data_IF_031594367754
#
_entry.id   IF_031594367754
#
_cell.length_a   1.000
_cell.length_b   1.000
_cell.length_c   1.000
_cell.angle_alpha   90.00
_cell.angle_beta   90.00
_cell.angle_gamma   90.00
#
_symmetry.space_group_name_H-M   'P 1'
#
loop_
_entity.id
_entity.type
_entity.pdbx_description
1 polymer ?
#
# COMPACT_ATOMS: atom_id res chain seq x y z
N UNK A 1 20.99 -3.52 -19.16
CA UNK A 1 20.37 -4.51 -18.63
C UNK A 1 18.71 -4.75 -18.71
N UNK A 2 18.06 -6.29 -18.81
CA UNK A 2 17.10 -6.11 -19.47
C UNK A 2 15.84 -5.80 -18.03
N UNK A 3 15.35 -4.63 -17.69
CA UNK A 3 14.75 -4.42 -16.58
C UNK A 3 14.07 -5.35 -16.14
N UNK A 4 13.05 -5.61 -16.77
CA UNK A 4 11.57 -6.68 -16.89
C UNK A 4 12.32 -8.24 -16.54
N UNK A 5 13.59 -8.64 -16.84
CA UNK A 5 14.15 -9.47 -16.31
C UNK A 5 14.68 -9.26 -15.01
N UNK A 6 15.03 -8.68 -14.61
CA UNK A 6 15.97 -8.27 -13.26
C UNK A 6 14.49 -8.38 -12.33
N UNK A 7 13.67 -7.96 -12.50
CA UNK A 7 12.36 -7.76 -11.61
C UNK A 7 11.97 -9.36 -11.41
N UNK A 8 11.54 -10.07 -12.63
CA UNK A 8 10.58 -11.13 -12.60
C UNK A 8 12.11 -12.50 -11.79
N UNK A 9 13.37 -12.33 -11.75
CA UNK A 9 14.39 -13.10 -11.36
C UNK A 9 14.21 -12.49 -9.75
N UNK A 10 14.14 -11.14 -9.39
CA UNK A 10 14.01 -10.89 -7.97
C UNK A 10 12.73 -11.17 -7.08
N UNK A 11 11.33 -11.38 -8.42
CA UNK A 11 10.11 -12.12 -7.97
C UNK A 11 10.41 -13.25 -7.22
N UNK A 12 10.63 -14.23 -9.03
CA UNK A 12 11.12 -15.53 -8.45
C UNK A 12 12.09 -15.68 -7.09
N UNK A 13 12.65 -14.79 -6.72
CA UNK A 13 13.82 -14.90 -6.15
C UNK A 13 12.92 -15.20 -4.09
N UNK A 14 12.68 -14.23 -4.32
CA UNK A 14 12.15 -13.24 -2.89
C UNK A 14 10.73 -13.18 -2.83
N UNK A 15 9.98 -13.05 -3.32
CA UNK A 15 8.46 -13.04 -3.14
C UNK A 15 7.99 -13.77 -2.20
N UNK A 16 8.05 -15.12 -2.42
CA UNK A 16 7.22 -16.75 -1.45
C UNK A 16 7.83 -16.36 0.05
N UNK A 17 8.94 -16.23 0.16
CA UNK A 17 9.77 -15.97 1.25
C UNK A 17 9.17 -14.71 2.13
N UNK A 18 9.47 -13.84 1.43
CA UNK A 18 9.00 -12.23 2.02
C UNK A 18 7.69 -11.81 2.39
N UNK A 19 6.58 -12.72 1.69
CA UNK A 19 5.73 -13.05 1.61
C UNK A 19 4.70 -13.47 2.85
N UNK A 20 5.49 -15.08 2.80
CA UNK A 20 4.91 -15.60 4.34
C UNK A 20 5.59 -14.97 5.56
N UNK A 21 6.94 -14.40 5.34
CA UNK A 21 6.98 -13.33 6.50
C UNK A 21 6.08 -12.16 6.59
N UNK A 22 5.91 -11.38 5.69
CA UNK A 22 4.53 -10.54 6.40
C UNK A 22 3.52 -11.12 6.78
N UNK A 23 2.91 -12.10 6.28
CA UNK A 23 1.75 -13.11 6.14
C UNK A 23 2.29 -13.21 8.22
N UNK A 24 2.79 -13.98 8.52
CA UNK A 24 3.13 -14.52 9.91
C UNK A 24 3.69 -12.94 10.68
N UNK A 25 3.82 -12.08 10.22
CA UNK A 25 3.90 -11.13 11.66
C UNK A 25 2.07 -10.76 11.51
N UNK A 26 1.39 -10.84 10.51
CA UNK A 26 -0.04 -10.32 10.50
C UNK A 26 -0.56 -11.34 11.86
N UNK A 27 -0.38 -12.27 11.57
CA UNK A 27 -0.98 -13.52 11.66
C UNK A 27 -2.03 -14.03 13.33
N UNK A 28 -1.23 -12.93 13.92
CA UNK A 28 -2.23 -12.78 15.14
C UNK A 28 -3.10 -11.19 15.30
N UNK A 29 -3.05 -10.74 14.14
CA UNK A 29 -3.43 -9.29 14.17
C UNK A 29 -4.45 -8.84 13.33
N UNK A 30 -5.72 -8.61 13.64
CA UNK A 30 -6.62 -7.97 12.30
C UNK A 30 -6.37 -6.50 11.87
N UNK A 31 -5.62 -6.42 10.99
CA UNK A 31 -5.92 -5.11 10.39
C UNK A 31 -5.61 -5.37 8.50
N UNK A 32 -6.54 -5.37 7.93
CA UNK A 32 -7.08 -6.23 6.36
C UNK A 32 -6.57 -4.82 6.26
N UNK A 33 -6.72 -3.93 6.51
CA UNK A 33 -6.17 -2.50 4.89
C UNK A 33 -4.77 -2.68 5.28
N UNK A 34 -4.12 -3.46 6.08
CA UNK A 34 -2.54 -3.07 6.25
C UNK A 34 -1.45 -4.15 6.65
N UNK A 35 -2.71 -5.89 5.83
CA UNK A 35 -1.77 -6.91 6.32
C UNK A 35 -0.92 -7.39 4.84
N UNK A 36 -0.55 -8.51 4.74
CA UNK A 36 0.30 -9.24 3.74
C UNK A 36 -0.59 -8.42 2.10
N UNK A 37 -2.19 -8.21 2.13
CA UNK A 37 -2.45 -8.16 0.74
C UNK A 37 -2.02 -6.59 0.50
N UNK A 38 -2.19 -6.06 1.50
CA UNK A 38 -1.69 -4.27 1.08
C UNK A 38 -0.47 -4.70 0.71
N UNK A 39 0.50 -5.07 1.31
CA UNK A 39 2.12 -5.19 1.37
C UNK A 39 2.28 -5.61 -0.41
N UNK A 40 1.59 -6.74 -0.88
CA UNK A 40 1.59 -7.38 -2.11
C UNK A 40 1.38 -6.31 -3.37
N UNK A 41 -0.01 -5.75 -2.52
CA UNK A 41 -0.27 -4.44 -3.87
C UNK A 41 0.59 -3.76 -3.85
N UNK A 42 1.40 -3.40 -2.70
CA UNK A 42 2.30 -2.12 -2.77
C UNK A 42 3.77 -2.57 -3.78
N UNK A 43 3.56 -3.66 -3.56
CA UNK A 43 5.12 -4.88 -4.70
C UNK A 43 4.85 -4.48 -5.83
N UNK A 44 3.11 -4.85 -6.50
CA UNK A 44 2.84 -4.74 -7.90
C UNK A 44 2.59 -3.33 -8.31
N UNK A 45 2.34 -2.29 -7.58
CA UNK A 45 2.65 -0.43 -7.82
C UNK A 45 4.39 -0.53 -8.00
N UNK A 46 5.22 -0.91 -7.28
CA UNK A 46 6.33 -0.83 -7.31
C UNK A 46 6.81 -1.39 -8.82
N UNK A 47 6.72 -2.86 -9.06
CA UNK A 47 6.92 -3.57 -9.87
C UNK A 47 6.51 -2.63 -11.53
N UNK A 48 5.46 -2.45 -11.27
CA UNK A 48 5.03 -1.38 -12.57
C UNK A 48 5.77 0.04 -12.42
N UNK A 49 6.53 0.68 -11.38
CA UNK A 49 6.69 1.77 -11.52
C UNK A 49 8.50 1.70 -11.94
N UNK A 50 9.24 0.55 -11.43
CA UNK A 50 10.57 0.19 -11.78
C UNK A 50 11.23 0.74 -13.21
N UNK A 51 10.16 -0.32 -14.38
CA UNK A 51 10.81 0.19 -15.51
C UNK A 51 10.61 1.40 -16.08
N UNK A 52 9.65 2.21 -15.65
CA UNK A 52 9.34 3.42 -15.76
C UNK A 52 10.60 4.37 -15.18
N UNK A 53 10.79 4.12 -13.94
CA UNK A 53 12.25 4.74 -13.37
C UNK A 53 13.32 4.79 -13.68
N UNK A 54 14.04 3.68 -14.32
CA UNK A 54 15.02 2.64 -14.77
C UNK A 54 15.42 3.49 -16.39
N UNK A 55 14.34 3.95 -16.74
CA UNK A 55 14.51 4.38 -18.43
C UNK A 55 14.38 5.88 -18.07
N UNK A 56 13.52 6.54 -17.60
CA UNK A 56 13.18 7.95 -17.38
C UNK A 56 14.40 8.77 -16.42
N UNK A 57 14.47 8.36 -15.55
CA UNK A 57 14.93 8.79 -14.61
C UNK A 57 16.80 8.62 -14.35
N UNK A 58 16.65 7.47 -14.16
CA UNK A 58 18.28 6.70 -14.12
C UNK A 58 18.02 5.42 -14.07
N UNK A 59 19.41 4.52 -14.95
CA UNK A 59 19.59 3.34 -14.45
C UNK A 59 19.72 2.40 -13.04
N UNK A 60 18.88 1.64 -13.02
CA UNK A 60 19.36 0.84 -11.47
C UNK A 60 20.13 -0.34 -11.65
N UNK A 61 20.48 -0.74 -11.02
CA UNK A 61 21.40 -1.95 -10.72
C UNK A 61 20.08 -2.89 -10.17
N UNK A 62 20.74 -4.62 -10.14
CA UNK A 62 19.89 -5.59 -9.39
C UNK A 62 19.66 -5.54 -8.52
N UNK A 63 20.53 -4.97 -7.47
CA UNK A 63 20.13 -4.80 -5.82
C UNK A 63 19.64 -3.71 -5.47
N UNK A 64 19.63 -2.66 -6.26
CA UNK A 64 18.55 -1.88 -6.31
C UNK A 64 17.03 -2.12 -6.18
N UNK A 65 16.74 -2.91 -7.55
CA UNK A 65 15.22 -3.53 -7.80
C UNK A 65 14.99 -4.50 -6.75
N UNK A 66 15.87 -5.35 -6.13
CA UNK A 66 15.60 -6.40 -5.54
C UNK A 66 15.44 -5.80 -4.47
N UNK A 67 15.90 -4.28 -3.50
CA UNK A 67 15.90 -3.94 -2.42
C UNK A 67 14.88 -3.12 -2.12
N UNK A 68 14.42 -1.89 -3.30
CA UNK A 68 13.16 -1.44 -3.76
C UNK A 68 12.13 -2.34 -3.15
N UNK A 69 11.96 -3.90 -3.74
CA UNK A 69 10.64 -5.07 -3.52
C UNK A 69 10.68 -5.33 -2.26
N UNK A 70 11.80 -5.54 -1.69
CA UNK A 70 11.60 -6.01 -0.38
C UNK A 70 11.21 -4.84 0.33
N UNK A 71 11.82 -3.98 0.42
CA UNK A 71 11.66 -2.88 1.19
C UNK A 71 9.90 -2.20 0.85
N UNK A 72 9.39 -2.31 -0.05
CA UNK A 72 7.60 -2.49 -0.23
C UNK A 72 7.63 -3.80 0.52
N UNK A 73 7.62 -4.63 0.44
CA UNK A 73 7.35 -6.14 1.33
C UNK A 73 7.28 -5.58 2.84
N UNK A 74 8.23 -5.02 3.06
CA UNK A 74 8.60 -5.12 4.85
C UNK A 74 8.27 -3.46 5.04
N UNK A 75 7.98 -2.55 4.54
CA UNK A 75 7.65 -1.32 5.03
C UNK A 75 6.60 -0.78 6.67
N UNK A 76 5.50 -1.68 6.22
CA UNK A 76 4.49 -1.62 7.49
C UNK A 76 4.47 -2.34 7.83
N UNK A 77 5.09 -3.94 7.93
CA UNK A 77 5.17 -5.24 8.93
C UNK A 77 5.12 -4.61 10.65
N UNK A 78 5.57 -3.71 10.66
CA UNK A 78 5.47 -2.85 12.29
C UNK A 78 4.19 -2.53 12.92
N UNK A 79 3.51 -2.14 11.51
CA UNK A 79 1.80 -2.03 12.07
C UNK A 79 1.15 -3.14 12.76
N UNK A 80 1.60 -4.30 12.53
CA UNK A 80 1.35 -5.77 13.37
C UNK A 80 1.64 -5.79 14.79
N UNK A 81 3.11 -4.83 15.68
CA UNK A 81 3.53 -4.52 16.86
C UNK A 81 2.53 -3.17 17.04
N UNK A 82 2.52 -2.00 16.75
CA UNK A 82 1.79 -0.79 17.18
C UNK A 82 1.28 0.01 15.86
N UNK A 83 0.21 0.40 15.81
CA UNK A 83 -0.78 1.18 14.89
C UNK A 83 -0.27 2.74 15.07
N UNK A 84 1.12 3.23 15.85
CA UNK A 84 1.15 4.55 16.00
C UNK A 84 1.55 5.09 14.73
N UNK A 85 2.53 6.44 15.42
CA UNK A 85 3.68 6.73 14.05
C UNK A 85 4.96 6.42 14.17
N UNK A 86 5.32 5.22 15.10
CA UNK A 86 6.40 4.87 15.33
C UNK A 86 6.60 3.03 15.08
N UNK A 87 5.24 2.77 14.10
CA UNK A 87 5.37 1.90 13.80
C UNK A 87 6.84 1.31 12.56
N UNK A 88 6.80 2.53 11.75
CA UNK A 88 8.81 2.50 10.93
C UNK A 88 9.74 2.21 11.71
N UNK A 89 10.32 2.05 12.97
CA UNK A 89 11.32 1.45 13.76
C UNK A 89 10.74 0.08 14.15
N UNK A 90 9.43 -0.33 14.31
CA UNK A 90 8.85 -1.69 14.76
C UNK A 90 9.11 -2.51 13.16
N UNK A 91 9.09 -1.97 11.97
CA UNK A 91 8.94 -2.57 10.69
C UNK A 91 10.51 -2.32 10.71
N UNK A 92 11.30 -1.40 11.11
CA UNK A 92 12.59 -2.23 10.99
C UNK A 92 13.16 -3.43 11.33
N UNK A 93 13.55 -3.26 12.96
CA UNK A 93 13.51 -4.35 13.66
C UNK A 93 12.94 -5.82 12.93
N UNK A 94 11.60 -5.82 12.58
CA UNK A 94 11.46 -6.91 11.44
C UNK A 94 11.50 -7.46 10.70
N UNK A 95 12.00 -6.48 9.98
CA UNK A 95 12.80 -6.59 8.73
C UNK A 95 14.03 -7.07 9.18
N UNK A 96 14.84 -6.63 10.46
CA UNK A 96 16.39 -6.71 10.59
C UNK A 96 16.64 -8.49 11.23
N UNK A 97 15.08 -8.62 11.78
CA UNK A 97 14.97 -10.37 11.82
C UNK A 97 14.53 -11.04 10.41
N UNK A 98 13.93 -10.49 9.75
CA UNK A 98 14.00 -11.21 8.48
C UNK A 98 15.62 -11.37 7.55
N UNK A 99 16.06 -10.26 7.47
CA UNK A 99 17.42 -10.11 7.07
C UNK A 99 18.33 -11.59 7.87
N UNK A 100 18.58 -11.11 9.11
CA UNK A 100 18.92 -11.89 9.14
C UNK A 100 19.42 -14.05 9.11
N UNK A 101 17.91 -14.35 8.67
CA UNK A 101 17.54 -15.13 8.52
C UNK A 101 18.04 -15.72 6.64
N UNK A 102 18.30 -14.47 6.41
CA UNK A 102 18.55 -14.49 5.03
C UNK A 102 20.29 -14.42 4.40
N UNK A 103 20.63 -14.67 3.60
CA UNK A 103 22.15 -14.32 3.15
C UNK A 103 21.67 -13.02 2.10
N UNK A 104 21.63 -12.08 2.80
CA UNK A 104 21.95 -10.29 1.84
C UNK A 104 22.84 -9.77 2.21
N UNK A 105 23.16 -8.76 1.53
CA UNK A 105 24.58 -8.07 1.59
C UNK A 105 24.43 -6.83 2.71
N UNK A 106 25.33 -7.01 3.38
CA UNK A 106 24.96 -6.00 4.76
C UNK A 106 24.81 -4.43 4.13
N UNK A 107 25.84 -3.98 3.63
CA UNK A 107 25.55 -2.63 2.91
C UNK A 107 24.24 -2.42 2.21
N UNK A 108 23.93 -3.32 1.39
CA UNK A 108 22.66 -3.03 0.93
C UNK A 108 21.24 -3.22 1.97
N UNK A 109 20.95 -3.96 3.02
CA UNK A 109 20.38 -4.68 3.86
C UNK A 109 20.27 -2.86 4.68
N UNK A 110 21.50 -2.44 5.38
CA UNK A 110 21.35 -0.98 5.93
C UNK A 110 20.44 -0.36 4.97
N UNK A 111 20.77 0.34 3.97
CA UNK A 111 19.98 1.04 2.66
C UNK A 111 18.83 0.50 3.28
N UNK A 112 18.28 -0.66 2.99
CA UNK A 112 16.48 -1.24 2.66
C UNK A 112 16.04 -1.03 4.27
N UNK A 113 16.63 -1.18 5.32
CA UNK A 113 16.19 -0.81 6.68
C UNK A 113 15.98 0.58 7.03
N UNK A 114 16.65 1.36 6.63
CA UNK A 114 16.82 3.07 6.77
C UNK A 114 15.45 3.22 5.62
N UNK A 115 15.64 3.19 4.67
CA UNK A 115 13.94 3.14 3.65
C UNK A 115 12.65 2.96 4.36
N UNK A 116 12.94 1.85 4.91
CA UNK A 116 11.54 1.18 5.72
C UNK A 116 11.30 2.28 6.66
N UNK A 117 12.36 2.49 7.83
CA UNK A 117 12.47 3.06 8.87
C UNK A 117 11.48 4.81 8.54
N UNK A 118 12.17 5.43 7.45
CA UNK A 118 11.86 6.40 7.28
C UNK A 118 10.14 6.66 6.29
N UNK A 119 10.13 5.99 5.74
CA UNK A 119 8.95 5.62 4.77
C UNK A 119 7.80 6.81 5.26
N UNK A 120 7.39 6.78 6.24
CA UNK A 120 6.21 7.58 6.79
C UNK A 120 6.60 8.98 7.24
N UNK A 121 7.93 9.15 7.15
CA UNK A 121 8.34 10.64 7.81
C UNK A 121 7.90 11.53 6.48
N UNK A 122 6.62 12.59 7.09
CA UNK A 122 5.93 13.31 6.03
C UNK A 122 6.87 14.96 6.18
N UNK A 123 7.93 14.86 7.51
CA UNK A 123 8.49 16.00 7.38
C UNK A 123 9.73 16.70 7.11
N UNK A 124 9.94 15.75 6.64
CA UNK A 124 11.24 16.12 5.39
C UNK A 124 10.78 17.26 4.23
N UNK A 125 11.31 18.44 4.60
CA UNK A 125 11.29 19.42 4.00
C UNK A 125 11.91 19.73 2.48
N UNK A 126 12.09 18.10 2.11
CA UNK A 126 12.71 18.05 0.85
C UNK A 126 12.52 16.89 0.79
N UNK A 127 12.44 16.60 -0.49
CA UNK A 127 12.77 15.20 -1.22
C UNK A 127 13.68 14.34 -1.03
N UNK A 128 13.89 12.90 -1.00
CA UNK A 128 14.87 12.12 -1.16
C UNK A 128 15.89 12.25 -1.89
N UNK A 129 16.79 12.42 -1.58
CA UNK A 129 18.30 12.31 -2.13
C UNK A 129 18.71 11.42 -3.36
N UNK A 130 17.95 11.42 -5.10
CA UNK A 130 17.87 10.48 -5.67
C UNK A 130 19.26 10.20 -5.80
N UNK A 131 20.49 10.69 -5.41
CA UNK A 131 21.99 10.35 -5.57
C UNK A 131 22.32 9.21 -4.76
N UNK A 132 21.34 9.01 -4.19
CA UNK A 132 21.95 7.52 -3.06
C UNK A 132 20.99 6.22 -3.06
N UNK A 133 21.62 5.05 -3.37
CA UNK A 133 20.94 3.88 -3.06
C UNK A 133 19.39 3.86 -2.03
N UNK A 134 19.87 4.47 -1.08
CA UNK A 134 18.28 4.95 0.21
C UNK A 134 17.72 6.06 -0.56
N UNK A 135 17.86 6.88 -1.02
CA UNK A 135 17.14 7.60 -1.43
C UNK A 135 15.85 7.21 -2.75
N UNK A 136 16.47 6.72 -3.45
CA UNK A 136 15.98 6.24 -4.48
C UNK A 136 14.71 4.62 -4.08
N UNK A 137 15.51 3.61 -3.26
CA UNK A 137 14.75 2.37 -2.65
C UNK A 137 13.35 3.42 -1.48
N UNK A 138 13.59 4.54 -0.93
CA UNK A 138 12.76 5.06 -0.41
C UNK A 138 11.77 6.38 -1.09
N UNK A 139 12.29 6.52 -2.13
CA UNK A 139 11.33 7.64 -3.31
C UNK A 139 10.46 6.32 -3.80
N UNK A 140 10.33 5.21 -4.35
CA UNK A 140 10.14 4.16 -4.89
C UNK A 140 8.72 3.31 -4.04
N UNK A 141 9.81 3.38 -2.95
CA UNK A 141 8.95 2.68 -2.26
C UNK A 141 7.73 3.88 -1.29
N UNK A 142 8.05 5.25 -0.88
CA UNK A 142 6.94 5.75 -0.45
C UNK A 142 5.95 6.09 -1.59
N UNK A 143 6.05 6.20 -3.03
CA UNK A 143 5.70 6.07 -4.49
C UNK A 143 4.39 5.01 -4.54
N UNK A 144 4.93 3.86 -4.39
CA UNK A 144 4.17 2.52 -4.65
C UNK A 144 3.25 2.45 -2.59
N UNK A 145 3.63 2.97 -1.72
CA UNK A 145 2.88 2.96 -0.83
C UNK A 145 1.56 4.25 -1.03
N UNK A 146 1.98 5.52 -1.41
CA UNK A 146 0.85 6.30 -1.68
C UNK A 146 0.66 5.80 -2.54
N UNK A 147 0.16 5.04 -3.28
CA UNK A 147 -0.79 4.14 -4.57
C UNK A 147 -1.60 3.62 -4.49
N UNK A 148 -1.55 2.43 -2.75
CA UNK A 148 -2.54 1.79 -2.06
C UNK A 148 -3.54 3.18 -1.89
N UNK A 149 -3.17 4.09 -1.63
CA UNK A 149 -3.92 5.36 -0.55
C UNK A 149 -4.89 5.15 -1.01
N UNK A 150 -5.25 5.09 -2.52
CA UNK A 150 -6.09 6.19 -3.28
C UNK A 150 -7.17 4.64 -3.90
N UNK A 151 -8.36 5.27 -4.60
CA UNK A 151 -9.33 4.41 -4.95
C UNK A 151 -10.37 3.80 -3.79
N UNK A 152 -11.08 2.82 -4.10
CA UNK A 152 -12.02 2.50 -2.87
C UNK A 152 -11.66 1.38 -2.04
N UNK A 153 -10.47 0.84 -2.29
CA UNK A 153 -9.33 0.33 -1.08
C UNK A 153 -8.55 1.68 -0.02
N UNK A 154 -8.47 3.09 -0.95
CA UNK A 154 -7.74 3.82 -0.17
C UNK A 154 -9.11 4.48 0.55
N UNK A 155 -10.20 3.99 0.68
CA UNK A 155 -11.23 5.05 1.56
C UNK A 155 -11.54 3.87 2.54
N UNK A 156 -10.97 2.41 2.43
CA UNK A 156 -11.36 1.42 3.61
C UNK A 156 -10.01 1.52 4.44
N UNK A 157 -8.58 1.99 3.87
CA UNK A 157 -7.40 2.06 4.11
C UNK A 157 -7.46 3.06 5.41
N UNK A 158 -8.32 4.10 5.11
CA UNK A 158 -7.84 5.51 5.61
C UNK A 158 -9.16 5.45 6.97
N UNK A 159 -10.11 5.04 6.79
CA UNK A 159 -11.20 4.38 7.74
C UNK A 159 -10.97 3.47 8.66
N UNK A 160 -10.12 2.68 8.41
CA UNK A 160 -9.64 1.18 9.47
C UNK A 160 -8.90 2.25 10.52
N UNK A 161 -7.88 2.34 9.71
CA UNK A 161 -6.67 3.28 10.28
C UNK A 161 -6.85 4.29 11.42
N UNK A 162 -7.44 5.27 11.25
CA UNK A 162 -8.09 5.98 11.92
C UNK A 162 -9.03 5.80 13.17
N UNK A 163 -10.06 5.14 12.25
CA UNK A 163 -10.82 4.99 13.87
C UNK A 163 -9.91 3.88 15.07
N UNK A 164 -8.96 2.76 14.72
CA UNK A 164 -8.09 2.50 15.17
C UNK A 164 -7.22 3.32 16.37
N UNK A 165 -7.23 4.90 15.66
CA UNK A 165 -6.26 5.72 16.34
C UNK A 165 -7.26 6.22 16.90
N UNK A 166 -8.41 5.88 17.10
CA UNK A 166 -9.82 6.72 18.30
C UNK A 166 -10.05 7.97 17.33
N UNK A 167 -10.00 8.35 16.04
CA UNK A 167 -10.24 8.90 15.45
C UNK A 167 -11.63 8.83 14.73
N UNK A 168 -13.03 9.19 15.42
CA UNK A 168 -14.34 9.32 15.02
C UNK A 168 -14.72 9.66 13.89
N UNK A 169 -15.55 9.21 13.43
CA UNK A 169 -16.42 9.10 11.95
C UNK A 169 -16.47 10.54 11.40
N UNK A 170 -17.32 10.91 12.01
CA UNK A 170 -17.38 12.29 12.19
C UNK A 170 -16.19 13.39 11.92
N UNK A 171 -15.03 12.93 12.07
CA UNK A 171 -13.65 14.14 11.97
C UNK A 171 -12.71 13.37 11.27
N UNK A 172 -13.26 12.11 10.48
CA UNK A 172 -12.37 11.39 9.28
C UNK A 172 -12.22 12.38 7.78
N UNK A 173 -13.29 13.00 7.93
CA UNK A 173 -12.92 14.08 6.54
C UNK A 173 -11.81 14.83 6.52
N UNK A 174 -11.78 15.94 7.84
CA UNK A 174 -10.82 16.70 8.40
C UNK A 174 -9.59 16.35 8.58
N UNK A 175 -9.44 14.88 8.55
CA UNK A 175 -7.81 14.62 9.13
C UNK A 175 -7.68 13.60 7.81
N UNK A 176 -8.66 13.57 6.85
CA UNK A 176 -8.22 12.60 5.98
C UNK A 176 -7.64 13.85 4.35
N UNK A 177 -8.49 14.26 4.05
CA UNK A 177 -8.57 15.21 2.94
C UNK A 177 -6.95 15.67 3.05
N UNK A 178 -6.65 16.55 4.15
CA UNK A 178 -5.54 17.11 4.09
C UNK A 178 -3.96 16.24 3.70
N UNK A 179 -4.18 14.67 3.78
CA UNK A 179 -3.23 13.81 3.99
C UNK A 179 -3.28 13.39 2.87
N UNK A 180 -4.32 12.91 2.06
CA UNK A 180 -4.90 12.25 0.84
C UNK A 180 -4.24 13.28 -0.22
N UNK A 181 -4.43 14.72 -0.27
CA UNK A 181 -3.67 15.66 -0.96
C UNK A 181 -3.07 15.80 -1.28
N UNK A 182 -1.99 16.00 0.65
CA UNK A 182 -0.88 15.95 0.34
C UNK A 182 0.06 14.88 -0.38
N UNK A 183 -0.54 13.85 -0.22
CA UNK A 183 0.09 12.40 -0.89
C UNK A 183 0.12 12.38 -2.27
N UNK A 184 -0.83 12.97 -2.78
CA UNK A 184 -1.63 13.12 -3.88
C UNK A 184 -0.39 14.49 -4.89
N UNK A 185 -0.44 15.61 -4.54
CA UNK A 185 0.44 16.24 -4.85
C UNK A 185 1.90 16.08 -4.89
N UNK A 186 2.01 15.45 -3.59
CA UNK A 186 3.68 14.87 -4.18
C UNK A 186 4.12 13.57 -5.26
N UNK A 187 2.66 12.69 -5.50
CA UNK A 187 2.74 12.04 -6.71
C UNK A 187 2.45 12.78 -7.62
N UNK A 188 1.67 13.77 -8.11
CA UNK A 188 1.88 14.84 -9.38
C UNK A 188 2.81 15.31 -9.67
N UNK A 189 3.88 15.43 -9.23
CA UNK A 189 5.41 16.33 -8.97
C UNK A 189 6.20 14.92 -9.33
N UNK A 190 6.61 13.93 -8.19
CA UNK A 190 6.88 12.76 -8.86
C UNK A 190 6.86 12.18 -10.39
N UNK A 191 5.57 11.58 -10.64
CA UNK A 191 4.93 11.02 -11.79
C UNK A 191 5.01 12.23 -13.13
N UNK A 192 5.23 13.63 -13.17
CA UNK A 192 4.96 14.35 -14.07
C UNK A 192 5.91 13.57 -15.50
N UNK A 193 7.27 12.59 -15.40
CA UNK A 193 7.33 11.80 -16.18
C UNK A 193 6.70 10.60 -16.87
N UNK A 194 5.63 10.29 -16.16
CA UNK A 194 4.40 8.84 -16.46
C UNK A 194 3.02 9.15 -16.82
N UNK A 195 3.14 10.25 -17.34
CA UNK A 195 1.56 10.98 -17.26
C UNK A 195 0.24 9.72 -17.49
N UNK A 196 0.52 8.66 -17.87
CA UNK A 196 -0.89 7.34 -17.79
C UNK A 196 -0.79 6.81 -17.26
N UNK A 197 0.68 6.76 -16.19
CA UNK A 197 0.37 6.17 -14.66
C UNK A 197 -0.51 7.36 -13.38
N UNK A 198 0.10 8.46 -13.46
CA UNK A 198 -0.62 9.73 -13.20
C UNK A 198 -2.03 9.94 -13.45
N UNK A 199 -2.58 9.63 -14.58
CA UNK A 199 -3.57 9.80 -15.02
C UNK A 199 -4.63 8.45 -14.06
N UNK A 200 -4.10 7.36 -14.32
CA UNK A 200 -4.69 6.30 -13.52
C UNK A 200 -4.87 6.60 -11.55
N UNK A 201 -3.79 7.25 -11.62
CA UNK A 201 -3.82 7.57 -9.95
C UNK A 201 -5.01 8.67 -9.66
N UNK A 202 -5.09 9.75 -11.05
CA UNK A 202 -5.99 11.09 -10.46
C UNK A 202 -6.97 10.49 -10.03
N UNK A 203 -7.68 9.34 -10.97
CA UNK A 203 -8.95 8.58 -11.31
C UNK A 203 -9.47 8.03 -9.90
N UNK A 204 -8.20 7.80 -9.27
CA UNK A 204 -8.36 6.68 -8.27
C UNK A 204 -8.29 7.59 -6.78
N UNK A 205 -7.94 8.71 -6.84
CA UNK A 205 -7.56 10.37 -6.06
C UNK A 205 -9.53 10.88 -5.98
N UNK A 206 -9.54 11.12 -6.73
CA UNK A 206 -10.54 11.48 -7.00
C UNK A 206 -12.05 10.69 -6.13
N UNK A 207 -11.89 9.01 -6.27
CA UNK A 207 -12.68 8.51 -6.06
C UNK A 207 -12.75 8.54 -4.22
N UNK A 208 -11.59 8.39 -3.59
CA UNK A 208 -11.41 8.46 -2.07
C UNK A 208 -11.40 9.81 -1.71
N UNK A 209 -11.24 11.27 -2.49
CA UNK A 209 -11.62 12.13 -2.06
C UNK A 209 -12.77 13.02 -1.96
N UNK A 210 -13.54 11.97 -3.51
CA UNK A 210 -15.10 12.56 -3.27
C UNK A 210 -15.89 11.82 -1.85
N UNK A 211 -15.84 10.42 -1.92
CA UNK A 211 -16.14 9.67 -0.55
C UNK A 211 -15.87 10.73 0.67
N UNK A 212 -14.75 11.08 1.19
CA UNK A 212 -14.78 12.02 2.37
C UNK A 212 -15.57 13.32 1.90
N UNK A 213 -15.58 14.20 1.03
CA UNK A 213 -15.82 15.32 0.54
C UNK A 213 -17.90 14.80 0.76
N UNK A 214 -18.10 14.11 0.32
CA UNK A 214 -19.24 13.59 0.23
C UNK A 214 -19.78 13.15 2.05
N UNK A 215 -18.84 12.41 2.67
CA UNK A 215 -18.94 12.34 4.33
C UNK A 215 -18.74 13.38 5.06
N UNK A 216 -18.26 14.40 4.51
CA UNK A 216 -18.12 15.48 5.20
C UNK A 216 -19.27 16.43 5.22
N UNK A 217 -19.88 16.37 3.77
CA UNK A 217 -21.36 16.67 3.56
C UNK A 217 -22.82 16.00 4.25
N UNK A 218 -22.52 14.82 4.84
CA UNK A 218 -23.62 14.19 5.27
C UNK A 218 -24.10 13.30 4.29
N UNK A 219 -23.57 13.15 3.20
CA UNK A 219 -24.24 12.24 2.19
C UNK A 219 -24.73 10.86 3.12
N UNK A 220 -25.98 10.62 2.45
CA UNK A 220 -26.75 9.41 3.07
C UNK A 220 -25.79 7.73 3.09
N UNK A 221 -25.58 8.33 1.21
CA UNK A 221 -24.91 7.04 0.82
C UNK A 221 -23.44 6.85 1.58
N UNK A 222 -22.72 7.46 1.46
CA UNK A 222 -21.26 7.75 2.10
C UNK A 222 -21.16 7.12 3.80
N UNK A 223 -22.18 7.98 4.25
CA UNK A 223 -22.65 7.06 5.70
C UNK A 223 -23.00 5.99 5.85
N UNK A 224 -24.34 5.55 4.70
CA UNK A 224 -24.21 4.01 4.74
C UNK A 224 -23.24 3.03 4.50
N UNK A 225 -22.59 3.46 3.64
CA UNK A 225 -20.71 2.65 3.52
C UNK A 225 -19.99 2.55 5.16
N UNK A 226 -20.11 3.82 5.88
CA UNK A 226 -19.53 3.56 6.89
C UNK A 226 -20.24 2.32 7.95
N UNK A 227 -21.56 2.46 7.94
CA UNK A 227 -22.21 1.69 8.76
C UNK A 227 -21.84 0.08 8.60
N UNK A 228 -21.77 0.00 6.52
CA UNK A 228 -21.57 -1.19 6.49
C UNK A 228 -19.56 -1.96 7.12
N UNK A 229 -19.06 -0.93 6.65
CA UNK A 229 -17.68 -1.49 7.23
C UNK A 229 -17.99 -1.72 9.02
N UNK A 230 -18.74 -1.07 9.35
CA UNK A 230 -18.62 -1.22 11.00
C UNK A 230 -18.84 -2.36 11.31
N UNK A 231 -20.12 -2.57 10.32
CA UNK A 231 -21.49 -3.78 10.73
C UNK A 231 -20.84 -5.16 10.44
N UNK A 232 -19.96 -5.35 8.99
CA UNK A 232 -19.84 -6.15 8.34
C UNK A 232 -18.64 -6.56 7.77
N UNK A 233 -17.36 -5.90 8.48
CA UNK A 233 -16.20 -5.78 8.29
C UNK A 233 -15.32 -5.41 9.74
N UNK A 234 -15.37 -4.90 10.43
CA UNK A 234 -14.51 -4.20 11.77
C UNK A 234 -15.25 -5.21 12.69
N UNK A 235 -16.52 -4.77 12.84
CA UNK A 235 -17.34 -5.44 14.58
C UNK A 235 -16.96 -7.14 14.49
N UNK A 236 -17.40 -7.68 13.38
CA UNK A 236 -17.15 -8.73 13.04
C UNK A 236 -15.69 -9.65 13.09
N UNK A 237 -14.74 -8.61 12.56
CA UNK A 237 -13.75 -8.82 12.14
C UNK A 237 -13.39 -10.08 10.63
N UNK A 238 -13.97 -9.11 9.97
CA UNK A 238 -13.98 -10.00 8.50
C UNK A 238 -13.27 -9.60 7.29
N UNK A 239 -12.91 -10.84 6.93
CA UNK A 239 -12.18 -10.37 5.76
C UNK A 239 -12.76 -9.31 4.20
N UNK A 240 -12.66 -8.12 3.94
CA UNK A 240 -13.30 -7.49 3.49
C UNK A 240 -13.38 -8.92 1.60
N UNK A 241 -12.01 -9.09 0.96
CA UNK A 241 -12.27 -9.66 -0.19
C UNK A 241 -13.47 -10.89 0.12
N UNK A 242 -13.46 -11.73 0.99
CA UNK A 242 -14.28 -12.82 1.63
C UNK A 242 -15.76 -12.22 1.34
N UNK A 243 -16.09 -11.06 2.38
CA UNK A 243 -17.30 -10.83 2.57
C UNK A 243 -17.89 -9.83 2.21
N UNK A 244 -17.50 -8.78 0.76
CA UNK A 244 -18.12 -8.31 -0.13
C UNK A 244 -19.22 -8.98 -1.34
N UNK A 245 -18.38 -9.87 -1.50
CA UNK A 245 -19.23 -10.65 -2.11
C UNK A 245 -21.22 -11.10 -1.86
N UNK A 246 -20.90 -11.34 -0.21
CA UNK A 246 -22.52 -11.36 0.95
C UNK A 246 -23.13 -10.09 0.67
N UNK A 247 -22.36 -8.80 0.90
CA UNK A 247 -23.14 -7.29 1.15
C UNK A 247 -23.61 -7.47 -0.23
N UNK A 248 -23.01 -7.36 -1.33
CA UNK A 248 -23.28 -6.94 -2.62
C UNK A 248 -24.73 -8.16 -2.97
N UNK A 249 -25.13 -9.18 -2.64
CA UNK A 249 -26.07 -10.01 -2.29
C UNK A 249 -27.30 -9.12 -1.58
N UNK A 250 -27.70 -8.76 -0.71
CA UNK A 250 -28.24 -7.80 -0.45
C UNK A 250 -28.42 -6.55 -0.56
N UNK A 251 -29.74 -6.18 -0.86
CA UNK A 251 -30.57 -4.89 -1.37
C UNK A 251 -29.84 -3.47 -0.29
N UNK A 252 -29.27 -2.89 -1.41
CA UNK A 252 -28.18 -1.55 -0.55
C UNK A 252 -28.37 -0.66 -1.90
N UNK A 253 -28.23 0.79 -1.10
CA UNK A 253 -28.76 1.70 -2.31
C UNK A 253 -27.53 1.96 -3.77
N UNK A 254 -28.06 2.36 -4.38
CA UNK A 254 -27.41 2.20 -5.77
C UNK A 254 -25.84 2.96 -5.50
N UNK A 255 -25.46 3.58 -4.67
CA UNK A 255 -24.46 4.38 -3.73
C UNK A 255 -23.78 3.01 -3.35
N UNK A 256 -24.03 2.10 -2.32
CA UNK A 256 -23.59 1.41 -1.83
C UNK A 256 -22.89 0.16 -2.55
N UNK A 257 -23.65 -0.21 -3.54
CA UNK A 257 -24.00 -1.48 -4.40
C UNK A 257 -22.61 -0.61 -5.21
N UNK A 258 -22.39 0.68 -5.73
CA UNK A 258 -21.36 0.57 -6.37
C UNK A 258 -20.15 1.28 -5.91
N UNK A 259 -20.25 1.29 -4.96
CA UNK A 259 -18.91 1.54 -3.75
C UNK A 259 -18.41 -0.41 -3.68
N UNK A 260 -18.85 -0.78 -3.49
CA UNK A 260 -18.81 -2.13 -2.76
C UNK A 260 -18.16 -3.06 -4.41
N UNK A 261 -18.87 -2.61 -5.23
CA UNK A 261 -18.49 -3.28 -6.76
C UNK A 261 -17.00 -2.70 -7.51
N UNK A 262 -17.06 -1.47 -6.93
CA UNK A 262 -15.82 -1.35 -7.35
C UNK A 262 -14.92 -1.21 -6.19
N UNK A 263 -14.84 -1.68 -4.86
CA UNK A 263 -14.07 -2.30 -4.19
C UNK A 263 -13.56 -3.57 -4.55
N UNK A 264 -14.72 -4.62 -4.94
CA UNK A 264 -14.38 -5.61 -5.24
C UNK A 264 -13.36 -5.70 -6.51
N UNK A 265 -13.79 -5.09 -7.60
CA UNK A 265 -12.96 -4.93 -8.36
C UNK A 265 -10.98 -4.74 -8.46
N UNK A 266 -11.31 -3.70 -7.38
CA UNK A 266 -9.68 -3.31 -7.03
C UNK A 266 -9.41 -4.67 -6.26
N UNK A 267 -9.34 -5.23 -5.20
CA UNK A 267 -9.35 -6.25 -4.71
C UNK A 267 -8.96 -7.95 -5.86
N UNK A 268 -9.93 -7.99 -6.70
CA UNK A 268 -9.75 -8.69 -7.31
C UNK A 268 -8.74 -8.71 -8.92
N UNK A 269 -8.40 -7.41 -8.98
CA UNK A 269 -7.40 -7.05 -9.87
C UNK A 269 -6.27 -7.47 -9.85
N UNK A 270 -5.83 -7.70 -8.73
CA UNK A 270 -4.53 -8.21 -8.43
C UNK A 270 -4.16 -9.71 -8.94
N UNK A 271 -5.59 -10.51 -8.74
CA UNK A 271 -5.33 -11.81 -9.03
C UNK A 271 -5.25 -12.01 -10.80
N UNK A 272 -5.49 -11.01 -11.38
CA UNK A 272 -5.64 -11.27 -12.94
C UNK A 272 -4.08 -11.02 -13.35
N UNK A 273 -3.42 -10.02 -12.58
CA UNK A 273 -2.12 -9.47 -13.35
C UNK A 273 -1.04 -10.79 -12.01
N UNK A 274 -1.59 -11.59 -11.11
CA UNK A 274 -0.87 -12.42 -10.64
C UNK A 274 -0.54 -13.75 -11.23
N UNK A 275 -1.13 -14.34 -12.24
CA UNK A 275 -1.40 -15.53 -12.46
C UNK A 275 0.11 -16.11 -12.87
N UNK A 276 0.94 -15.43 -12.47
CA UNK A 276 2.99 -16.00 -12.54
C UNK A 276 3.47 -16.27 -10.54
N UNK A 277 2.23 -15.08 -10.11
CA UNK A 277 2.37 -15.28 -8.65
C UNK A 277 2.25 -16.42 -7.83
N UNK A 278 0.52 -16.42 -7.96
CA UNK A 278 0.12 -17.46 -7.38
C UNK A 278 1.04 -19.19 -7.39
N UNK A 279 1.42 -19.29 -8.38
CA UNK A 279 2.90 -20.07 -8.40
C UNK A 279 3.92 -20.37 -7.77
N UNK A 280 3.96 -19.29 -6.92
CA UNK A 280 5.77 -18.95 -6.50
C UNK A 280 5.04 -18.75 -4.68
N UNK A 281 3.54 -17.97 -4.35
CA UNK A 281 3.11 -18.18 -3.08
C UNK A 281 2.69 -19.65 -2.60
N UNK A 282 2.29 -20.17 -3.57
CA UNK A 282 1.78 -21.80 -3.10
C UNK A 282 3.17 -22.74 -2.81
N UNK A 283 4.45 -22.34 -3.45
CA UNK A 283 4.93 -23.33 -3.48
C UNK A 283 5.98 -23.23 -1.56
#
# INVERSE_FOLDING_TARGET
MNIRKTIDAAEHKRLGEVFGFCRKCFSTVYLPSHDETHHLRAWHFARGLIPGYHKIIQPLSRDQVEGILLAVMLHDTGMSETIDFTHGHASRRLAEMFFSRTSYPPALTHTILKAIEKHDDKNYSSPPSLASDEGIILSLLSLADDMDAFGFIGVFRYYEIYILRNITASQLPERVLPNLDHRFRTMETRLAPWPDILRKQKKRYLITHNFFVNLQEKDPGAKEVIEVFEQHIRIPRENPERIIPEILKHKKTTYVSNFFTGMQKELSSLEKDTGHIDKVILR
#
